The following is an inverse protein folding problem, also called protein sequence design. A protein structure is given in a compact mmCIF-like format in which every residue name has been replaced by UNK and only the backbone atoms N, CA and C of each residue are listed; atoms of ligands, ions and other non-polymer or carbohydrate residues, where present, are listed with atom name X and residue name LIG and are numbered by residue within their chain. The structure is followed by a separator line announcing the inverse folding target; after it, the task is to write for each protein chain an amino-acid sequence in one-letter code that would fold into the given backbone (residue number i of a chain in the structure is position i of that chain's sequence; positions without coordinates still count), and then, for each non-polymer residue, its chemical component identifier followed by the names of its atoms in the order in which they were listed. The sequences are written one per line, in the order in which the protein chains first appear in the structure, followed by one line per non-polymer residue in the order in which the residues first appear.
data_IF_361498032338
#
_entry.id   IF_361498032338
#
_cell.length_a   1.000
_cell.length_b   1.000
_cell.length_c   1.000
_cell.angle_alpha   90.00
_cell.angle_beta   90.00
_cell.angle_gamma   90.00
#
_symmetry.space_group_name_H-M   'P 1'
#
loop_
_entity.id
_entity.type
_entity.pdbx_description
1 polymer ?
#
# COMPACT_ATOMS: atom_id res chain seq x y z
N UNK A 1 35.11 9.19 -19.57
CA UNK A 1 33.84 9.30 -18.91
C UNK A 1 33.06 8.54 -20.20
N UNK A 2 32.77 7.58 -20.53
CA UNK A 2 31.64 7.06 -21.66
C UNK A 2 30.13 7.13 -21.46
N UNK A 3 29.94 8.49 -21.93
CA UNK A 3 28.61 9.12 -21.86
C UNK A 3 27.67 8.13 -23.04
N UNK A 4 27.52 7.06 -22.79
CA UNK A 4 26.46 6.74 -23.71
C UNK A 4 24.81 6.87 -23.18
N UNK A 5 24.45 7.94 -24.00
CA UNK A 5 23.10 8.09 -23.82
C UNK A 5 22.20 7.47 -25.05
N UNK A 6 21.70 6.00 -25.10
CA UNK A 6 20.55 5.52 -25.81
C UNK A 6 20.29 6.56 -26.82
N UNK A 7 20.15 6.34 -28.36
CA UNK A 7 19.50 6.83 -29.73
C UNK A 7 17.80 7.25 -29.02
N UNK A 8 17.12 8.24 -29.29
CA UNK A 8 16.11 8.15 -28.63
C UNK A 8 14.78 7.23 -29.24
N UNK A 9 15.05 6.37 -30.52
CA UNK A 9 14.59 5.30 -30.83
C UNK A 9 14.81 3.63 -30.04
N UNK A 10 15.91 3.55 -29.32
CA UNK A 10 16.43 2.41 -28.52
C UNK A 10 16.07 3.19 -26.97
N UNK A 11 15.20 4.33 -26.46
CA UNK A 11 14.79 4.54 -25.44
C UNK A 11 13.67 3.73 -25.41
N UNK A 12 13.02 3.10 -24.02
CA UNK A 12 11.85 2.78 -23.27
C UNK A 12 10.58 3.97 -24.05
N UNK A 13 9.28 3.39 -24.29
CA UNK A 13 8.07 4.60 -24.58
C UNK A 13 7.94 5.21 -23.53
N UNK A 14 7.86 5.93 -23.68
CA UNK A 14 7.41 7.28 -22.63
C UNK A 14 6.05 6.92 -22.17
N UNK A 15 5.31 5.46 -22.48
CA UNK A 15 4.19 5.53 -22.34
C UNK A 15 3.89 5.32 -20.76
N UNK A 16 2.71 6.10 -20.03
CA UNK A 16 2.36 5.40 -18.48
C UNK A 16 1.85 3.88 -18.40
N UNK A 17 2.52 3.79 -16.98
CA UNK A 17 2.12 2.22 -17.11
C UNK A 17 0.80 1.62 -17.49
N UNK A 18 0.99 1.17 -17.89
CA UNK A 18 0.11 0.26 -18.54
C UNK A 18 -1.36 -0.21 -17.16
N UNK A 19 -2.55 0.49 -17.28
CA UNK A 19 -3.27 0.76 -16.33
C UNK A 19 -4.09 -0.71 -15.60
N UNK A 20 -4.42 -1.17 -16.68
CA UNK A 20 -4.41 -2.60 -16.62
C UNK A 20 -3.19 -4.04 -15.60
N UNK A 21 -2.48 -3.79 -16.13
CA UNK A 21 -0.90 -4.30 -15.43
C UNK A 21 -0.53 -3.56 -14.34
N UNK A 22 -0.65 -2.14 -13.97
CA UNK A 22 -0.89 -1.84 -12.96
C UNK A 22 -1.57 -2.33 -11.59
N UNK A 23 -3.37 -2.52 -12.17
CA UNK A 23 -3.77 -2.87 -11.37
C UNK A 23 -3.42 -4.45 -10.66
N UNK A 24 -2.98 -5.17 -11.88
CA UNK A 24 -2.97 -6.70 -12.18
C UNK A 24 -1.60 -6.73 -11.19
N UNK A 25 -0.79 -5.59 -10.97
CA UNK A 25 0.59 -5.32 -9.96
C UNK A 25 -0.23 -5.76 -8.18
N UNK A 26 -1.09 -4.67 -8.26
CA UNK A 26 -1.77 -4.09 -7.11
C UNK A 26 -2.59 -5.11 -6.62
N UNK A 27 -2.88 -6.14 -7.14
CA UNK A 27 -3.77 -7.17 -7.00
C UNK A 27 -3.14 -8.25 -6.27
N UNK A 28 -1.93 -8.42 -7.17
CA UNK A 28 -0.75 -9.70 -6.76
C UNK A 28 -0.62 -9.30 -5.38
N UNK A 29 0.37 -8.10 -4.86
CA UNK A 29 0.70 -7.27 -4.29
C UNK A 29 0.42 -7.00 -2.92
N UNK A 30 -1.06 -7.02 -3.29
CA UNK A 30 -2.43 -7.50 -2.01
C UNK A 30 -2.01 -8.68 -1.70
N UNK A 31 -1.99 -10.18 -2.64
CA UNK A 31 -2.36 -10.99 -1.93
C UNK A 31 -1.20 -11.55 -1.12
N UNK A 32 0.28 -11.27 -1.92
CA UNK A 32 1.46 -11.10 -1.12
C UNK A 32 1.46 -10.54 0.16
N UNK A 33 1.16 -9.41 0.61
CA UNK A 33 0.85 -8.87 1.59
C UNK A 33 0.04 -9.44 2.52
N UNK A 34 -1.20 -9.58 2.40
CA UNK A 34 -2.28 -10.43 3.33
C UNK A 34 -1.61 -11.58 3.53
N UNK A 35 -1.02 -12.56 2.96
CA UNK A 35 -0.12 -14.27 2.98
C UNK A 35 1.18 -13.67 4.31
N UNK A 36 1.26 -12.65 4.20
CA UNK A 36 2.80 -12.18 4.97
C UNK A 36 2.33 -11.76 6.39
N UNK A 37 1.26 -11.60 6.72
CA UNK A 37 0.98 -11.23 7.83
C UNK A 37 0.15 -11.91 8.94
N UNK A 38 0.08 -11.78 9.87
CA UNK A 38 0.03 -12.95 10.58
C UNK A 38 -1.69 -13.31 11.07
N UNK A 39 -1.74 -14.38 11.32
CA UNK A 39 -3.03 -14.34 11.60
C UNK A 39 -4.12 -13.42 12.26
N UNK A 40 -4.05 -12.64 13.55
CA UNK A 40 -4.42 -11.46 13.87
C UNK A 40 -4.98 -10.34 13.16
N UNK A 41 -3.59 -10.03 12.52
CA UNK A 41 -3.75 -8.85 11.66
C UNK A 41 -4.91 -9.17 10.26
N UNK A 42 -4.87 -10.74 9.88
CA UNK A 42 -5.30 -11.33 8.19
C UNK A 42 -6.75 -11.00 9.01
N UNK A 43 -7.38 -11.61 9.67
CA UNK A 43 -8.34 -11.63 10.61
C UNK A 43 -8.87 -10.01 10.71
N UNK A 44 -8.11 -9.02 11.56
CA UNK A 44 -9.06 -7.97 11.60
C UNK A 44 -8.69 -6.67 9.91
N UNK A 45 -8.14 -7.31 9.21
CA UNK A 45 -8.14 -6.92 7.55
C UNK A 45 -9.18 -7.57 6.63
N UNK A 46 -9.73 -8.79 7.18
CA UNK A 46 -10.85 -9.64 6.49
C UNK A 46 -12.02 -9.04 6.86
N UNK A 47 -12.30 -8.30 7.82
CA UNK A 47 -13.54 -7.24 8.37
C UNK A 47 -13.22 -5.72 8.25
N UNK A 48 -12.22 -5.91 7.25
CA UNK A 48 -12.18 -4.27 6.10
C UNK A 48 -12.35 -4.31 4.96
N UNK A 49 -12.71 -3.26 4.26
CA UNK A 49 -12.69 -3.37 3.10
C UNK A 49 -11.32 -2.03 3.01
N UNK A 50 -10.35 -3.73 2.03
CA UNK A 50 -8.56 -2.73 1.86
C UNK A 50 -8.66 -3.29 0.76
N UNK A 51 -7.30 -2.63 0.19
CA UNK A 51 -6.43 -2.69 -1.22
C UNK A 51 -5.12 -2.31 -1.19
N UNK A 52 -4.01 -2.56 -2.33
CA UNK A 52 -2.66 -2.05 -2.10
C UNK A 52 -3.17 -0.94 -2.96
N UNK A 53 -2.36 0.09 -3.30
CA UNK A 53 -2.30 0.73 -4.85
C UNK A 53 -1.13 1.13 -4.82
N UNK A 54 -0.23 1.21 -6.18
CA UNK A 54 0.68 1.71 -6.25
C UNK A 54 0.84 2.81 -7.42
N UNK A 55 -0.08 2.95 -8.47
CA UNK A 55 -0.41 3.44 -9.27
C UNK A 55 0.06 4.90 -9.99
N UNK A 56 -0.09 5.55 -8.60
CA UNK A 56 -0.13 7.04 -8.73
C UNK A 56 1.33 7.59 -7.97
N UNK A 57 1.46 7.08 -6.91
CA UNK A 57 2.97 7.39 -5.78
C UNK A 57 3.64 6.24 -5.49
N UNK A 58 3.89 6.24 -4.28
CA UNK A 58 4.65 5.30 -3.04
C UNK A 58 3.20 4.02 -2.78
N UNK A 59 3.53 3.26 -2.35
CA UNK A 59 2.62 1.85 -2.33
C UNK A 59 1.71 2.23 -0.97
N UNK A 60 0.66 2.61 -1.79
CA UNK A 60 -0.63 2.83 -0.52
C UNK A 60 -1.39 1.98 0.20
N UNK A 61 -1.29 1.28 1.71
CA UNK A 61 -2.34 0.38 1.58
C UNK A 61 -3.56 1.58 2.32
N UNK A 62 -5.02 1.31 1.37
CA UNK A 62 -5.94 1.93 1.86
C UNK A 62 -7.09 0.29 2.77
N UNK A 63 -7.39 1.24 3.72
CA UNK A 63 -8.46 0.33 4.93
C UNK A 63 -9.47 1.33 4.70
N UNK A 64 -10.80 0.75 4.39
CA UNK A 64 -12.14 1.03 4.65
C UNK A 64 -12.91 0.45 5.75
N UNK A 65 -12.86 1.15 7.33
CA UNK A 65 -13.55 0.74 7.90
C UNK A 65 -14.68 0.18 8.40
N UNK A 66 -15.24 -0.35 8.81
CA UNK A 66 -17.38 -1.00 8.26
C UNK A 66 -17.32 -0.01 9.68
N UNK A 67 -17.34 -0.19 11.38
CA UNK A 67 -17.30 0.50 12.28
C UNK A 67 -16.29 0.83 13.09
N UNK A 68 -16.86 1.57 14.37
CA UNK A 68 -16.29 2.27 15.25
C UNK A 68 -15.22 1.00 15.79
N UNK A 69 -15.77 0.23 16.36
CA UNK A 69 -14.54 -0.74 16.72
C UNK A 69 -13.73 -1.27 16.05
N UNK A 70 -13.71 -1.89 14.77
CA UNK A 70 -13.14 -2.36 13.86
C UNK A 70 -12.15 -1.11 13.20
N UNK A 71 -12.17 0.43 13.44
CA UNK A 71 -11.18 1.64 13.16
C UNK A 71 -10.59 1.41 14.27
N UNK A 72 -10.71 1.43 15.98
CA UNK A 72 -10.40 1.14 16.97
C UNK A 72 -9.03 0.38 16.43
N UNK A 73 -9.39 -1.11 16.54
CA UNK A 73 -8.49 -2.91 16.07
C UNK A 73 -7.64 -2.05 15.36
N UNK A 74 -7.68 -1.50 14.01
CA UNK A 74 -6.86 -1.22 13.02
C UNK A 74 -5.45 -0.37 13.71
N UNK A 75 -6.51 0.96 14.23
CA UNK A 75 -5.32 1.86 14.89
C UNK A 75 -4.54 1.26 15.83
N UNK A 76 -4.65 0.17 16.55
CA UNK A 76 -4.05 -0.38 17.48
C UNK A 76 -2.70 -1.23 17.03
N UNK A 77 -2.91 -1.81 15.81
CA UNK A 77 -2.39 -2.65 14.78
C UNK A 77 -1.68 -1.62 13.83
N UNK A 78 -1.54 -0.59 13.74
CA UNK A 78 -0.97 0.56 13.07
C UNK A 78 0.54 0.13 12.34
N UNK A 79 1.16 0.02 13.79
CA UNK A 79 2.65 -0.81 13.81
C UNK A 79 3.02 -1.97 12.78
N UNK A 80 1.79 -2.73 13.26
CA UNK A 80 2.57 -4.18 12.79
C UNK A 80 2.15 -4.14 11.40
N UNK A 81 0.98 -3.03 10.88
CA UNK A 81 0.79 -3.17 9.46
C UNK A 81 1.54 -2.32 8.96
N UNK A 82 2.37 -1.36 9.17
CA UNK A 82 3.42 -0.48 9.06
C UNK A 82 4.97 -1.52 9.10
N UNK A 83 5.32 -2.70 9.38
CA UNK A 83 6.08 -3.46 9.37
C UNK A 83 5.74 -4.47 8.31
N UNK A 84 4.70 -4.67 8.12
CA UNK A 84 4.41 -5.66 6.94
C UNK A 84 4.45 -4.88 5.44
N UNK A 85 4.37 -3.30 5.84
CA UNK A 85 4.70 -2.89 4.61
C UNK A 85 6.18 -2.61 4.15
N UNK A 86 6.53 -2.79 5.20
CA UNK A 86 8.16 -2.10 4.91
C UNK A 86 9.05 -3.36 4.13
N UNK A 87 8.44 -4.96 4.01
CA UNK A 87 8.96 -5.76 3.46
C UNK A 87 8.82 -6.07 1.95
N UNK A 88 8.15 -4.75 1.47
CA UNK A 88 7.39 -4.39 0.22
C UNK A 88 7.81 -3.61 -0.91
N UNK A 89 8.11 -1.99 0.04
CA UNK A 89 8.79 -1.20 -0.42
C UNK A 89 9.30 -0.27 1.03
N UNK A 90 10.26 0.68 0.08
CA UNK A 90 11.50 1.22 0.96
C UNK A 90 10.50 2.57 1.32
N UNK A 91 9.39 3.12 0.77
CA UNK A 91 8.58 3.76 1.15
C UNK A 91 7.09 3.58 1.12
N UNK A 92 5.96 3.70 1.92
CA UNK A 92 4.95 2.91 1.60
C UNK A 92 3.94 4.37 2.85
N UNK A 93 2.91 4.19 2.72
CA UNK A 93 1.76 4.64 3.11
C UNK A 93 0.22 3.88 3.68
N UNK A 94 -0.09 4.05 4.84
CA UNK A 94 -1.40 3.13 5.72
C UNK A 94 -2.56 5.10 5.25
N UNK A 95 -3.50 4.49 4.77
CA UNK A 95 -4.69 5.50 5.13
C UNK A 95 -5.67 4.92 4.85
N UNK A 96 -6.39 5.64 6.11
CA UNK A 96 -7.70 4.54 6.91
C UNK A 96 -8.85 5.81 6.78
N UNK A 97 -9.79 5.12 6.40
CA UNK A 97 -11.05 5.80 6.18
C UNK A 97 -11.90 5.06 7.28
N UNK A 98 -12.07 6.18 8.22
CA UNK A 98 -13.49 5.84 9.07
C UNK A 98 -14.71 5.48 8.85
N UNK A 99 -15.80 4.96 9.01
CA UNK A 99 -17.13 4.89 8.82
C UNK A 99 -17.81 5.97 8.38
N UNK A 100 -18.72 6.14 7.81
CA UNK A 100 -19.45 7.04 7.25
C UNK A 100 -19.69 8.55 8.55
N UNK A 101 -19.53 9.26 8.82
CA UNK A 101 -19.70 10.38 10.07
C UNK A 101 -19.35 10.51 11.25
N UNK A 102 -17.50 9.67 11.42
CA UNK A 102 -17.04 8.92 12.40
C UNK A 102 -15.85 9.82 12.51
N UNK A 103 -15.45 10.82 11.50
CA UNK A 103 -13.99 11.40 11.63
C UNK A 103 -13.73 11.58 10.06
N UNK A 104 -12.28 11.65 10.19
CA UNK A 104 -11.68 12.34 8.73
C UNK A 104 -10.81 11.07 8.45
N UNK A 105 -10.01 10.70 7.32
CA UNK A 105 -9.42 10.03 6.34
C UNK A 105 -8.41 10.31 7.22
N UNK A 106 -7.61 8.94 7.89
CA UNK A 106 -6.32 9.48 8.29
C UNK A 106 -5.02 8.68 7.71
N UNK A 107 -4.08 9.36 7.34
CA UNK A 107 -2.38 8.88 6.59
C UNK A 107 -1.35 8.91 7.58
N UNK A 108 -0.69 7.68 6.95
CA UNK A 108 0.18 7.58 8.03
C UNK A 108 1.51 6.67 6.79
N UNK A 109 2.40 7.66 6.64
CA UNK A 109 3.62 7.51 5.90
C UNK A 109 4.59 6.46 6.68
N UNK A 110 4.96 5.68 6.09
CA UNK A 110 6.13 4.23 6.29
C UNK A 110 7.26 4.61 5.90
N UNK A 111 8.52 4.65 6.21
CA UNK A 111 9.20 4.92 6.10
C UNK A 111 10.38 3.71 6.44
N UNK A 112 11.36 2.94 5.86
CA UNK A 112 12.42 2.06 6.12
C UNK A 112 13.21 3.29 6.49
N UNK A 113 13.26 3.01 7.99
CA UNK A 113 14.62 3.89 8.43
C UNK A 113 15.68 3.48 8.19
N UNK A 114 16.87 4.05 7.69
CA UNK A 114 18.34 3.78 7.27
C UNK A 114 18.88 3.46 8.34
N UNK A 115 19.08 2.48 8.85
CA UNK A 115 20.15 1.72 9.84
C UNK A 115 21.31 2.38 9.35
#
# INVERSE_FOLDING_TARGET
MDNRSLPPDDLPPRIPPDWELARELDVVTGQYFYQDCDRATQQLLSGCGWYLSSFINVLTLVIVCPDKNTNWQILKNLDSLATYLKSFAKSARIRIYPPPGEGTVMEVPVNAEVL
#
